data_IF_457651746301
#
_entry.id   IF_457651746301
#
_cell.length_a   1.000
_cell.length_b   1.000
_cell.length_c   1.000
_cell.angle_alpha   90.00
_cell.angle_beta   90.00
_cell.angle_gamma   90.00
#
_symmetry.space_group_name_H-M   'P 1'
#
loop_
_entity.id
_entity.type
_entity.pdbx_description
1 polymer ?
#
# COMPACT_ATOMS: atom_id res chain seq x y z
N UNK A 1 21.15 -28.96 -14.95
CA UNK A 1 23.02 -28.46 -14.57
C UNK A 1 23.75 -27.38 -14.01
N UNK A 2 23.43 -27.68 -12.73
CA UNK A 2 23.84 -26.56 -11.62
C UNK A 2 25.29 -27.10 -11.45
N UNK A 3 26.21 -25.58 -11.65
CA UNK A 3 27.60 -26.14 -11.51
C UNK A 3 27.77 -24.60 -10.35
N UNK A 4 28.29 -24.70 -9.25
CA UNK A 4 28.38 -24.62 -7.98
C UNK A 4 29.45 -23.03 -8.14
N UNK A 5 28.53 -22.23 -7.70
CA UNK A 5 29.52 -21.05 -7.23
C UNK A 5 30.51 -19.93 -7.71
N UNK A 6 29.59 -19.32 -9.01
CA UNK A 6 30.09 -17.99 -9.45
C UNK A 6 29.11 -17.32 -10.03
N UNK A 7 28.70 -15.97 -8.97
CA UNK A 7 28.17 -15.20 -9.48
C UNK A 7 28.90 -13.57 -10.21
N UNK A 8 28.46 -13.15 -11.64
CA UNK A 8 29.44 -12.64 -11.89
C UNK A 8 28.68 -11.12 -11.67
N UNK A 9 28.70 -10.43 -10.82
CA UNK A 9 28.77 -8.40 -10.76
C UNK A 9 29.30 -7.77 -11.72
N UNK A 10 28.61 -7.21 -12.64
CA UNK A 10 28.96 -6.43 -13.49
C UNK A 10 28.80 -5.00 -13.44
N UNK A 11 30.11 -4.31 -12.58
CA UNK A 11 30.00 -3.10 -12.08
C UNK A 11 30.56 -2.21 -13.47
N UNK A 12 29.64 -1.01 -13.85
CA UNK A 12 29.60 -0.07 -14.43
C UNK A 12 30.84 0.96 -13.75
N UNK A 13 32.16 1.13 -14.52
CA UNK A 13 32.98 2.40 -13.90
C UNK A 13 32.57 3.12 -15.11
N UNK A 14 32.01 4.61 -14.69
CA UNK A 14 32.32 5.90 -15.63
C UNK A 14 33.53 6.05 -15.77
N UNK A 15 34.19 6.05 -16.69
CA UNK A 15 35.43 6.55 -17.27
C UNK A 15 35.25 8.23 -17.42
N UNK A 16 35.91 9.01 -16.54
CA UNK A 16 36.49 10.49 -16.97
C UNK A 16 37.92 10.07 -17.35
N UNK A 17 38.72 10.85 -18.47
CA UNK A 17 40.10 10.67 -19.39
C UNK A 17 40.07 9.27 -20.00
N UNK A 18 40.10 9.64 -21.56
CA UNK A 18 40.29 8.60 -22.42
C UNK A 18 41.88 8.02 -21.94
N UNK A 19 41.91 6.60 -22.62
CA UNK A 19 43.12 5.87 -23.30
C UNK A 19 42.44 4.89 -22.86
N UNK A 20 42.79 4.13 -24.16
CA UNK A 20 42.30 2.61 -24.98
C UNK A 20 42.61 1.47 -23.54
N UNK A 21 41.00 0.86 -24.07
CA UNK A 21 40.95 -0.92 -23.79
C UNK A 21 42.04 -1.60 -23.14
N UNK A 22 41.63 -2.41 -21.85
CA UNK A 22 41.67 -3.93 -21.81
C UNK A 22 40.50 -4.40 -20.84
N UNK A 23 39.49 -5.24 -20.98
CA UNK A 23 38.79 -6.01 -19.99
C UNK A 23 39.21 -6.42 -19.10
N UNK A 24 40.05 -5.98 -17.62
CA UNK A 24 40.40 -7.33 -16.83
C UNK A 24 38.82 -7.92 -15.75
N UNK A 25 38.84 -8.92 -15.88
CA UNK A 25 37.81 -9.75 -14.87
C UNK A 25 38.75 -9.69 -13.79
N UNK A 26 38.37 -9.12 -12.78
CA UNK A 26 38.89 -9.04 -11.34
C UNK A 26 37.88 -10.39 -10.65
N UNK A 27 38.51 -11.94 -10.65
CA UNK A 27 37.60 -13.08 -10.06
C UNK A 27 37.62 -12.63 -8.56
N UNK A 28 37.06 -12.50 -7.50
CA UNK A 28 37.10 -12.37 -6.09
C UNK A 28 36.52 -13.74 -5.72
N UNK A 29 37.07 -14.35 -5.44
CA UNK A 29 37.26 -15.69 -4.76
C UNK A 29 36.38 -15.44 -3.53
N UNK A 30 35.57 -15.61 -2.93
CA UNK A 30 34.93 -15.34 -1.53
C UNK A 30 34.75 -16.83 -0.63
N UNK A 31 35.66 -16.58 0.13
CA UNK A 31 35.61 -17.87 1.51
C UNK A 31 35.25 -17.52 2.63
N UNK A 32 33.51 -17.62 2.55
CA UNK A 32 33.11 -17.38 3.78
C UNK A 32 32.40 -18.89 4.44
N UNK A 33 32.56 -19.19 5.65
CA UNK A 33 32.11 -19.91 5.90
C UNK A 33 30.11 -19.95 5.88
N UNK A 34 29.99 -20.86 6.04
CA UNK A 34 28.05 -21.16 6.07
C UNK A 34 27.67 -20.02 6.65
N UNK A 35 27.09 -18.74 7.24
CA UNK A 35 26.59 -18.67 7.97
C UNK A 35 25.15 -18.38 7.34
N UNK A 36 24.14 -18.90 8.15
CA UNK A 36 23.07 -18.72 7.52
C UNK A 36 22.18 -18.18 6.57
N UNK A 37 21.98 -18.72 5.48
CA UNK A 37 20.64 -17.89 4.42
C UNK A 37 19.62 -17.72 5.18
N UNK A 38 19.44 -16.67 5.78
CA UNK A 38 18.36 -16.21 6.28
C UNK A 38 17.11 -15.78 5.04
N UNK A 39 16.75 -16.42 4.39
CA UNK A 39 16.03 -16.48 3.65
C UNK A 39 15.40 -15.09 3.37
N UNK A 40 15.71 -14.23 2.47
CA UNK A 40 15.57 -12.83 1.62
C UNK A 40 13.86 -12.93 1.68
N UNK A 41 12.99 -12.86 2.54
CA UNK A 41 11.27 -12.29 2.11
C UNK A 41 11.19 -11.70 1.29
N UNK A 42 10.29 -11.76 0.52
CA UNK A 42 10.72 -11.50 -1.25
C UNK A 42 9.00 -10.73 -0.90
N UNK A 43 8.83 -9.48 -0.98
CA UNK A 43 7.78 -8.68 -1.01
C UNK A 43 7.45 -8.02 -2.45
N UNK A 44 6.92 -7.88 -3.65
CA UNK A 44 6.33 -7.82 -4.56
C UNK A 44 5.36 -7.32 -5.00
N UNK A 45 4.09 -7.60 -3.85
CA UNK A 45 2.79 -7.89 -4.65
C UNK A 45 1.98 -6.75 -3.36
N UNK A 46 1.18 -5.69 -4.35
CA UNK A 46 0.15 -4.87 -3.83
C UNK A 46 -1.05 -5.58 -4.15
N UNK A 47 -1.72 -5.52 -2.68
CA UNK A 47 -3.48 -6.05 -3.04
C UNK A 47 -4.12 -4.94 -2.55
N UNK A 48 -5.20 -4.31 -3.42
CA UNK A 48 -5.66 -2.76 -3.01
C UNK A 48 -7.16 -3.52 -3.14
N UNK A 49 -8.08 -3.31 -2.08
CA UNK A 49 -9.70 -3.93 -1.87
C UNK A 49 -10.29 -2.92 -1.79
N UNK A 50 -10.83 -2.78 -3.26
CA UNK A 50 -11.81 -1.83 -4.16
C UNK A 50 -13.11 -2.77 -4.12
N UNK A 51 -13.91 -3.21 -4.01
CA UNK A 51 -14.80 -4.00 -4.30
C UNK A 51 -16.03 -3.30 -3.85
N UNK A 52 -15.87 -2.61 -2.34
CA UNK A 52 -16.92 -2.10 -1.97
C UNK A 52 -17.46 -0.68 -2.25
N UNK A 53 -19.03 -0.91 -2.08
CA UNK A 53 -19.88 0.22 -2.68
C UNK A 53 -19.62 1.98 -2.56
N UNK A 54 -18.90 2.39 -1.74
CA UNK A 54 -18.62 4.06 -1.32
C UNK A 54 -20.28 4.27 -1.22
N UNK A 55 -20.86 3.84 -0.54
CA UNK A 55 -22.61 4.40 0.07
C UNK A 55 -22.33 5.40 0.78
N UNK A 56 -21.53 6.35 1.11
CA UNK A 56 -21.16 7.35 1.91
C UNK A 56 -20.48 8.79 1.37
N UNK A 57 -20.75 8.28 0.33
CA UNK A 57 -20.18 9.11 -1.39
C UNK A 57 -21.93 9.53 -2.37
N UNK A 58 -22.78 8.60 -2.14
CA UNK A 58 -23.51 8.66 -2.94
C UNK A 58 -24.43 9.83 -3.09
N UNK A 59 -24.75 10.61 -3.98
CA UNK A 59 -25.18 10.38 -5.22
C UNK A 59 -23.94 9.74 -6.45
N UNK A 60 -22.74 10.43 -5.81
CA UNK A 60 -21.40 10.50 -6.65
C UNK A 60 -21.16 8.88 -7.02
N UNK A 61 -20.95 8.25 -6.20
CA UNK A 61 -20.46 6.49 -6.36
C UNK A 61 -21.29 5.84 -7.09
N UNK A 62 -22.54 6.26 -7.35
CA UNK A 62 -23.86 5.83 -8.24
C UNK A 62 -23.39 5.28 -9.47
N UNK A 63 -22.07 5.90 -10.07
CA UNK A 63 -21.43 6.53 -11.06
C UNK A 63 -19.71 5.65 -11.28
N UNK A 64 -19.16 6.66 -10.34
CA UNK A 64 -17.79 6.60 -10.54
C UNK A 64 -17.18 5.98 -8.66
N UNK A 65 -16.67 5.26 -9.02
CA UNK A 65 -15.77 4.36 -8.32
C UNK A 65 -15.34 5.76 -7.35
N UNK A 66 -15.33 5.09 -5.74
CA UNK A 66 -14.66 6.38 -4.89
C UNK A 66 -13.31 6.29 -5.25
N UNK A 67 -12.67 5.13 -5.13
CA UNK A 67 -11.44 5.10 -5.60
C UNK A 67 -10.48 5.77 -6.73
N UNK A 68 -11.61 6.22 -7.93
CA UNK A 68 -11.36 6.74 -9.19
C UNK A 68 -11.86 8.16 -8.57
N UNK A 69 -11.92 9.07 -7.69
CA UNK A 69 -12.60 10.30 -7.44
C UNK A 69 -10.62 10.79 -7.18
N UNK A 70 -10.84 12.10 -7.99
CA UNK A 70 -9.06 12.66 -7.72
C UNK A 70 -9.11 13.31 -6.83
N UNK A 71 -7.83 13.13 -6.02
CA UNK A 71 -7.43 14.41 -5.26
C UNK A 71 -6.04 15.21 -6.09
N UNK A 72 -6.78 16.94 -6.32
CA UNK A 72 -6.08 17.46 -7.60
C UNK A 72 -6.64 16.90 -8.79
N UNK A 73 -5.42 16.47 -9.67
CA UNK A 73 -5.30 15.82 -10.71
C UNK A 73 -5.27 14.20 -10.72
N UNK A 74 -5.07 13.44 -9.54
CA UNK A 74 -4.84 11.86 -9.46
C UNK A 74 -5.70 11.51 -8.85
N UNK A 75 -6.31 10.24 -9.74
CA UNK A 75 -7.17 9.31 -8.43
C UNK A 75 -6.87 8.92 -7.18
N UNK A 76 -7.45 9.07 -6.26
CA UNK A 76 -7.26 8.18 -5.32
C UNK A 76 -6.64 6.94 -5.20
N UNK A 77 -6.79 5.85 -5.90
CA UNK A 77 -6.10 4.48 -6.09
C UNK A 77 -4.62 4.99 -6.35
N UNK A 78 -4.51 6.06 -7.34
CA UNK A 78 -3.19 6.24 -7.77
C UNK A 78 -1.96 6.58 -7.10
N UNK A 79 -2.65 7.17 -5.79
CA UNK A 79 -1.87 7.58 -5.00
C UNK A 79 -1.53 6.40 -4.19
N UNK A 80 -2.13 5.11 -3.83
CA UNK A 80 -1.89 4.49 -3.28
C UNK A 80 -0.68 3.60 -3.65
N UNK A 81 -1.07 3.28 -5.46
CA UNK A 81 -0.57 3.06 -6.36
C UNK A 81 1.57 3.54 -6.40
N UNK A 82 1.21 4.64 -6.38
CA UNK A 82 2.53 5.00 -6.21
C UNK A 82 3.22 5.38 -5.13
N UNK A 83 2.51 5.36 -3.58
CA UNK A 83 3.29 5.10 -2.95
C UNK A 83 4.12 3.77 -2.64
N UNK A 84 3.54 2.32 -2.90
CA UNK A 84 3.67 0.98 -3.20
C UNK A 84 4.90 0.95 -4.18
N UNK A 85 5.02 1.71 -5.77
CA UNK A 85 5.83 1.18 -6.52
C UNK A 85 6.67 2.60 -5.78
N UNK A 86 6.76 3.56 -5.78
CA UNK A 86 8.03 3.94 -4.66
C UNK A 86 8.63 3.26 -3.46
N UNK A 87 8.00 2.09 -2.90
CA UNK A 87 8.86 1.19 -2.14
C UNK A 87 9.15 0.07 -2.36
N UNK A 88 9.00 -0.02 -4.07
CA UNK A 88 9.89 -1.23 -4.74
C UNK A 88 9.01 -2.39 -4.92
N UNK A 89 7.36 -2.28 -4.49
CA UNK A 89 6.36 -3.18 -5.35
C UNK A 89 6.01 -2.69 -6.88
N UNK A 90 6.04 -3.85 -7.72
CA UNK A 90 5.65 -4.17 -9.25
C UNK A 90 4.68 -4.92 -9.51
N UNK A 91 4.00 -5.03 -8.74
CA UNK A 91 2.75 -6.14 -8.62
C UNK A 91 1.48 -5.63 -8.08
N UNK A 92 0.55 -5.21 -8.81
CA UNK A 92 -0.65 -4.23 -8.07
C UNK A 92 -2.26 -5.46 -8.72
N UNK A 93 -2.25 -5.74 -7.32
CA UNK A 93 -3.85 -6.89 -7.63
C UNK A 93 -4.77 -5.60 -7.05
N UNK A 94 -5.87 -5.39 -8.01
CA UNK A 94 -6.92 -4.87 -7.70
C UNK A 94 -7.87 -5.64 -7.61
N UNK A 95 -8.16 -5.63 -5.89
CA UNK A 95 -9.82 -6.79 -6.11
C UNK A 95 -11.28 -5.59 -6.14
N UNK A 96 -11.51 -5.89 -7.20
CA UNK A 96 -12.72 -5.02 -7.65
C UNK A 96 -14.10 -6.03 -7.79
N UNK A 97 -15.14 -5.88 -8.42
CA UNK A 97 -16.20 -5.93 -8.82
C UNK A 97 -17.06 -5.77 -10.14
N UNK A 98 -17.67 -6.54 -10.29
CA UNK A 98 -18.09 -6.36 -11.56
C UNK A 98 -18.71 -5.12 -11.76
N UNK A 99 -19.59 -4.82 -10.91
CA UNK A 99 -20.32 -3.54 -10.81
C UNK A 99 -19.56 -2.15 -10.75
N UNK A 100 -18.33 -2.67 -10.79
CA UNK A 100 -17.35 -1.33 -11.15
C UNK A 100 -16.24 -1.53 -12.33
N UNK A 101 -16.95 -1.43 -13.72
CA UNK A 101 -15.70 -1.67 -14.50
C UNK A 101 -14.82 -0.38 -15.01
N UNK A 102 -15.32 0.72 -14.72
CA UNK A 102 -14.46 1.81 -14.71
C UNK A 102 -12.76 1.86 -13.98
N UNK A 103 -12.78 0.99 -12.74
CA UNK A 103 -11.56 0.26 -12.17
C UNK A 103 -10.86 0.11 -13.70
N UNK A 104 -11.44 -1.11 -14.03
CA UNK A 104 -10.28 -2.26 -15.12
C UNK A 104 -10.10 -0.83 -16.21
N UNK A 105 -10.86 -0.13 -16.31
CA UNK A 105 -11.10 1.36 -17.42
C UNK A 105 -9.70 1.75 -17.41
N UNK A 106 -9.96 2.39 -16.35
CA UNK A 106 -8.22 3.20 -15.76
C UNK A 106 -7.51 2.42 -15.76
N UNK A 107 -6.75 1.31 -15.83
CA UNK A 107 -5.94 0.42 -15.96
C UNK A 107 -5.45 0.24 -17.62
N UNK A 108 -6.31 0.50 -18.38
CA UNK A 108 -6.71 -0.09 -19.73
C UNK A 108 -5.74 0.57 -20.72
N UNK A 109 -4.91 0.24 -21.32
CA UNK A 109 -4.11 1.15 -22.25
C UNK A 109 -5.21 1.82 -23.26
N UNK A 110 -4.87 3.73 -23.27
CA UNK A 110 -5.46 4.52 -24.18
C UNK A 110 -4.42 4.52 -25.22
N UNK A 111 -3.79 4.68 -26.10
CA UNK A 111 -3.52 4.49 -27.30
C UNK A 111 -3.67 6.11 -28.26
N UNK A 112 -5.12 5.67 -28.17
CA UNK A 112 -6.10 6.58 -28.64
C UNK A 112 -5.84 7.83 -27.93
N UNK A 113 -5.70 8.34 -26.50
CA UNK A 113 -5.81 9.27 -26.21
C UNK A 113 -4.14 9.98 -25.89
N UNK A 114 -3.36 8.82 -26.01
CA UNK A 114 -1.75 9.02 -25.89
C UNK A 114 -0.95 10.08 -27.15
N UNK A 115 -1.71 9.46 -28.52
CA UNK A 115 -1.76 9.76 -29.56
C UNK A 115 -1.93 11.27 -30.05
N UNK A 116 -3.76 11.78 -29.09
CA UNK A 116 -4.00 12.63 -28.72
C UNK A 116 -3.06 14.09 -28.44
N UNK A 117 -2.93 13.63 -27.46
CA UNK A 117 -2.03 14.56 -26.35
C UNK A 117 -0.76 14.53 -27.53
N UNK A 118 0.33 13.76 -27.78
CA UNK A 118 0.85 14.23 -28.57
C UNK A 118 1.00 15.00 -29.83
N UNK A 119 0.00 14.81 -30.35
CA UNK A 119 -0.57 15.27 -31.43
C UNK A 119 -1.02 16.98 -31.09
N UNK A 120 -1.50 17.28 -29.81
CA UNK A 120 -1.25 18.57 -29.28
C UNK A 120 0.08 19.14 -28.33
N UNK A 121 1.17 18.83 -28.61
CA UNK A 121 2.19 18.59 -28.13
C UNK A 121 2.35 18.44 -26.42
N UNK A 122 1.29 18.11 -26.00
CA UNK A 122 1.44 17.70 -24.57
C UNK A 122 1.88 15.89 -24.40
N UNK A 123 3.36 16.16 -24.65
CA UNK A 123 4.01 14.75 -24.46
C UNK A 123 3.85 14.59 -22.88
N UNK A 124 4.59 15.04 -21.80
CA UNK A 124 4.33 14.89 -20.14
C UNK A 124 2.90 14.78 -19.77
N UNK A 125 1.84 15.00 -20.54
CA UNK A 125 0.36 14.22 -20.07
C UNK A 125 0.36 12.84 -20.95
N UNK A 126 0.85 12.44 -22.15
CA UNK A 126 1.17 11.85 -22.54
C UNK A 126 1.61 10.38 -21.93
N UNK A 127 2.80 10.65 -21.82
CA UNK A 127 3.92 9.85 -20.80
C UNK A 127 3.33 9.63 -19.55
N UNK A 128 2.93 10.27 -18.66
CA UNK A 128 2.03 9.88 -17.46
C UNK A 128 1.06 9.14 -17.59
N UNK A 129 0.22 9.19 -18.92
CA UNK A 129 -0.73 8.19 -19.58
C UNK A 129 -0.35 7.20 -19.40
N UNK A 130 0.56 6.89 -20.66
CA UNK A 130 1.28 5.43 -20.96
C UNK A 130 1.59 5.17 -19.78
N UNK A 131 2.27 5.69 -18.76
CA UNK A 131 3.27 4.83 -17.57
C UNK A 131 1.90 4.14 -16.89
N UNK A 132 0.79 4.49 -16.83
CA UNK A 132 -0.39 3.09 -16.13
C UNK A 132 -0.35 2.10 -16.67
N UNK A 133 0.05 1.09 -15.76
CA UNK A 133 0.13 -0.27 -15.91
C UNK A 133 1.53 -1.01 -17.07
N UNK A 134 1.97 -0.04 -17.54
CA UNK A 134 3.45 -0.39 -18.37
C UNK A 134 4.74 -1.29 -17.62
N UNK A 135 5.22 -0.20 -16.37
CA UNK A 135 6.58 -0.50 -16.03
C UNK A 135 5.94 -1.51 -14.74
N UNK A 136 4.96 -1.52 -14.27
CA UNK A 136 4.68 -2.52 -13.60
C UNK A 136 3.65 -3.59 -14.08
N UNK A 137 3.01 -5.14 -13.22
CA UNK A 137 1.76 -5.54 -13.47
C UNK A 137 0.98 -5.51 -12.76
N UNK A 138 -0.02 -4.84 -13.59
CA UNK A 138 -1.97 -5.16 -12.90
C UNK A 138 -2.61 -6.71 -12.98
N UNK A 139 -2.96 -7.13 -12.06
CA UNK A 139 -4.09 -8.26 -11.85
C UNK A 139 -5.11 -7.22 -11.20
N UNK A 140 -6.29 -7.65 -11.45
CA UNK A 140 -7.93 -7.71 -11.00
C UNK A 140 -8.70 -9.31 -11.07
N UNK A 141 -8.81 -9.38 -9.95
CA UNK A 141 -10.01 -10.20 -9.20
C UNK A 141 -10.79 -9.59 -8.54
N UNK A 142 -12.02 -10.58 -8.43
CA UNK A 142 -13.62 -9.51 -8.26
C UNK A 142 -13.83 -10.60 -6.85
N UNK A 143 -14.45 -9.34 -5.81
CA UNK A 143 -15.16 -9.98 -4.97
C UNK A 143 -16.75 -9.82 -5.28
N UNK A 144 -17.18 -10.33 -5.90
CA UNK A 144 -18.76 -10.32 -6.16
C UNK A 144 -19.37 -10.31 -5.14
N UNK A 145 -19.26 -10.65 -3.83
CA UNK A 145 -20.17 -10.75 -2.48
C UNK A 145 -19.50 -10.29 -1.56
N UNK A 146 -19.87 -8.86 -1.03
CA UNK A 146 -18.67 -8.45 -0.34
C UNK A 146 -18.77 -8.86 1.30
N UNK A 147 -18.14 -9.86 1.84
CA UNK A 147 -18.02 -10.39 2.54
C UNK A 147 -17.31 -9.97 4.12
N UNK A 148 -16.54 -8.73 3.76
CA UNK A 148 -15.39 -8.50 4.67
C UNK A 148 -14.13 -8.28 3.82
N UNK A 149 -13.20 -7.47 4.77
CA UNK A 149 -11.61 -7.15 4.20
C UNK A 149 -11.00 -8.19 4.28
N UNK A 150 -11.31 -9.22 5.12
CA UNK A 150 -10.59 -10.76 5.15
C UNK A 150 -10.92 -11.28 3.93
N UNK A 151 -12.22 -11.40 3.52
CA UNK A 151 -12.73 -12.03 2.16
C UNK A 151 -12.19 -11.54 1.03
N UNK A 152 -11.83 -10.38 0.81
CA UNK A 152 -11.45 -9.38 -0.01
C UNK A 152 -10.25 -9.97 -0.13
N UNK A 153 -9.24 -9.34 0.89
CA UNK A 153 -7.63 -10.05 0.84
C UNK A 153 -7.58 -11.71 0.09
N UNK A 154 -8.41 -12.48 0.69
CA UNK A 154 -8.76 -13.98 0.10
C UNK A 154 -8.68 -14.16 -1.27
N UNK A 155 -9.51 -13.32 -2.16
CA UNK A 155 -9.49 -12.97 -3.02
C UNK A 155 -8.23 -12.95 -3.77
N UNK A 156 -7.42 -12.30 -3.56
CA UNK A 156 -6.05 -11.90 -4.18
C UNK A 156 -5.25 -13.28 -3.83
N UNK A 157 -5.80 -14.71 -2.97
CA UNK A 157 -4.40 -15.66 -2.87
C UNK A 157 -3.66 -16.11 -4.10
N UNK A 158 -4.54 -16.50 -5.28
CA UNK A 158 -4.13 -17.29 -6.60
C UNK A 158 -3.60 -16.38 -7.27
N UNK A 159 -2.95 -15.07 -6.90
CA UNK A 159 -2.29 -14.18 -7.93
C UNK A 159 -1.37 -13.46 -7.18
N UNK A 160 -1.23 -13.33 -5.88
CA UNK A 160 -0.15 -12.86 -5.00
C UNK A 160 0.90 -13.63 -5.05
N UNK A 161 2.10 -13.04 -5.59
CA UNK A 161 3.55 -13.30 -5.99
C UNK A 161 4.54 -12.95 -4.76
N UNK A 162 5.51 -14.17 -4.45
CA UNK A 162 6.54 -13.55 -3.32
C UNK A 162 6.19 -14.41 -1.58
N UNK A 163 7.10 -13.98 -0.67
CA UNK A 163 6.62 -15.11 0.47
C UNK A 163 5.73 -14.02 1.78
N UNK A 164 5.85 -12.81 1.06
CA UNK A 164 4.86 -11.33 1.84
C UNK A 164 4.46 -10.70 0.44
N UNK A 165 3.53 -10.16 1.11
CA UNK A 165 2.24 -8.89 0.10
C UNK A 165 1.96 -7.98 1.27
N UNK A 166 1.86 -6.36 0.77
CA UNK A 166 1.62 -5.85 0.66
C UNK A 166 -0.01 -6.08 0.93
N UNK A 167 -0.87 -4.79 2.11
CA UNK A 167 -2.24 -4.36 1.54
C UNK A 167 -2.29 -3.44 1.98
N UNK A 168 -2.94 -2.25 1.19
CA UNK A 168 -3.08 -1.01 1.20
C UNK A 168 -4.98 -0.54 0.84
N UNK A 169 -5.78 0.08 2.36
CA UNK A 169 -6.78 0.57 2.13
C UNK A 169 -6.66 1.75 0.85
N UNK A 170 -7.79 2.04 0.07
CA UNK A 170 -7.85 2.64 -1.40
C UNK A 170 -8.15 4.13 -0.93
N UNK A 171 -9.21 4.03 0.36
CA UNK A 171 -8.99 5.42 1.21
C UNK A 171 -8.39 5.80 1.93
N UNK A 172 -6.87 5.72 2.33
CA UNK A 172 -5.81 5.83 3.33
C UNK A 172 -4.87 6.68 2.15
N UNK A 173 -4.73 7.70 2.12
CA UNK A 173 -3.11 8.11 1.49
C UNK A 173 -2.54 8.57 2.31
N UNK A 174 -0.60 8.12 2.34
CA UNK A 174 0.17 8.69 3.10
C UNK A 174 1.17 9.21 2.33
N UNK A 175 1.73 10.50 2.84
CA UNK A 175 2.60 11.38 2.21
C UNK A 175 4.10 10.49 2.30
N UNK A 176 3.68 9.61 1.16
CA UNK A 176 5.03 8.89 0.28
C UNK A 176 5.19 7.50 0.91
N UNK A 177 6.42 6.71 0.16
CA UNK A 177 6.88 5.37 0.28
C UNK A 177 7.55 5.32 1.76
N UNK A 178 8.21 6.40 2.01
CA UNK A 178 9.43 5.71 3.57
C UNK A 178 8.29 4.94 4.51
N UNK A 179 7.01 5.09 5.18
CA UNK A 179 6.68 4.32 5.84
C UNK A 179 6.30 2.95 5.37
N UNK A 180 5.85 2.95 4.30
CA UNK A 180 5.56 1.19 3.55
C UNK A 180 6.94 0.78 3.70
N UNK A 181 7.93 1.22 2.87
CA UNK A 181 9.50 0.87 3.11
C UNK A 181 9.70 0.35 4.43
N UNK A 182 9.50 0.85 5.00
CA UNK A 182 9.70 0.55 7.05
C UNK A 182 9.34 -0.55 6.78
N UNK A 183 8.05 -0.63 7.00
CA UNK A 183 7.34 -1.84 6.99
C UNK A 183 8.12 -3.19 6.37
N UNK A 184 7.90 -3.08 5.63
CA UNK A 184 8.84 -3.95 4.17
C UNK A 184 9.98 -4.32 4.70
N UNK A 185 11.02 -3.48 5.19
CA UNK A 185 12.49 -4.00 6.12
C UNK A 185 12.12 -4.35 7.45
N UNK A 186 11.15 -4.23 8.07
CA UNK A 186 10.44 -4.81 9.60
C UNK A 186 10.43 -6.99 8.74
N UNK A 187 9.40 -6.26 7.98
CA UNK A 187 8.84 -8.01 7.48
C UNK A 187 10.00 -8.93 7.08
N UNK A 188 10.74 -8.32 6.06
CA UNK A 188 11.96 -8.98 5.67
C UNK A 188 12.97 -9.63 6.31
N UNK A 189 13.41 -8.39 7.69
CA UNK A 189 14.15 -8.80 9.14
C UNK A 189 13.64 -9.66 9.67
N UNK A 190 12.52 -9.58 9.74
CA UNK A 190 11.91 -10.47 11.25
C UNK A 190 11.08 -12.24 10.76
N UNK A 191 10.84 -11.86 9.25
CA UNK A 191 10.43 -12.96 9.02
C UNK A 191 8.95 -12.78 9.59
N UNK A 192 8.08 -12.12 9.59
CA UNK A 192 6.60 -11.61 10.18
C UNK A 192 5.71 -10.81 9.66
N UNK A 193 4.56 -11.13 9.82
CA UNK A 193 3.92 -9.75 9.35
C UNK A 193 3.97 -8.82 9.63
N UNK A 194 3.68 -7.81 9.86
CA UNK A 194 3.72 -6.26 10.00
C UNK A 194 2.72 -5.46 9.65
N UNK A 195 1.95 -4.73 10.44
CA UNK A 195 0.51 -3.86 10.53
C UNK A 195 1.37 -2.39 10.85
N UNK A 196 0.47 -1.91 10.41
CA UNK A 196 0.89 -0.19 10.18
C UNK A 196 0.05 0.67 11.67
N UNK A 197 0.82 1.35 12.32
CA UNK A 197 0.09 1.56 13.46
C UNK A 197 -0.60 3.61 13.63
N UNK A 198 -1.02 4.11 14.39
CA UNK A 198 -1.24 4.99 14.61
C UNK A 198 -1.32 5.05 16.24
N UNK A 199 -1.15 5.97 17.05
CA UNK A 199 -1.67 6.74 18.47
C UNK A 199 -2.45 8.26 18.26
N UNK A 200 -4.09 6.99 18.67
CA UNK A 200 -5.34 7.99 18.70
C UNK A 200 -5.96 8.51 20.16
N UNK A 201 -6.36 9.45 20.30
CA UNK A 201 -7.28 9.20 21.52
C UNK A 201 -7.97 8.07 21.68
N UNK A 202 -8.09 7.73 23.22
CA UNK A 202 -8.50 6.56 23.62
C UNK A 202 -10.46 6.28 23.03
N UNK A 203 -10.95 7.22 22.70
CA UNK A 203 -12.22 7.83 22.10
C UNK A 203 -12.42 6.82 20.82
N UNK A 204 -11.34 7.37 20.08
CA UNK A 204 -11.83 7.30 18.71
C UNK A 204 -11.34 5.32 18.86
N UNK A 205 -10.98 4.73 19.39
CA UNK A 205 -10.45 3.30 19.11
C UNK A 205 -11.61 2.54 18.61
N UNK A 206 -13.02 2.61 19.29
CA UNK A 206 -14.32 2.50 18.87
C UNK A 206 -14.24 1.82 16.95
N UNK A 207 -13.50 2.55 16.52
CA UNK A 207 -13.69 2.48 15.14
C UNK A 207 -12.62 1.31 14.25
N UNK A 208 -11.84 0.73 14.97
CA UNK A 208 -10.27 0.46 14.15
C UNK A 208 -9.76 -0.86 15.35
N UNK A 209 -9.27 -1.95 14.41
CA UNK A 209 -8.65 -2.87 15.15
C UNK A 209 -7.19 -1.96 15.94
N UNK A 210 -7.43 -2.39 17.08
CA UNK A 210 -6.13 -2.40 18.46
C UNK A 210 -5.30 -3.34 18.68
N UNK A 211 -4.30 -2.58 18.81
CA UNK A 211 -2.74 -3.91 19.25
C UNK A 211 -2.94 -4.11 20.30
N UNK A 212 -2.57 -4.87 21.49
CA UNK A 212 -1.79 -5.11 22.57
C UNK A 212 -0.33 -5.76 22.44
N UNK A 213 0.53 -4.08 22.47
CA UNK A 213 1.93 -4.11 22.53
C UNK A 213 2.17 -5.64 23.64
N UNK A 214 3.56 -5.91 23.02
CA UNK A 214 4.22 -6.96 24.19
C UNK A 214 6.04 -6.38 24.68
N UNK A 215 6.33 -5.29 24.58
CA UNK A 215 7.12 -4.53 24.72
C UNK A 215 7.06 -3.35 24.39
N UNK A 216 7.99 -2.63 25.14
CA UNK A 216 8.09 -1.00 24.54
C UNK A 216 8.20 -0.58 22.88
N UNK A 217 8.06 0.22 22.59
CA UNK A 217 8.04 0.60 21.11
C UNK A 217 9.67 0.98 20.86
N UNK A 218 10.19 0.58 19.77
CA UNK A 218 11.72 1.05 19.54
C UNK A 218 11.89 1.66 18.40
N UNK A 219 12.70 3.36 17.87
CA UNK A 219 12.57 3.45 16.48
C UNK A 219 11.14 3.51 16.01
N UNK A 220 9.94 3.33 16.72
CA UNK A 220 8.66 3.30 16.10
C UNK A 220 8.27 1.80 15.53
N UNK A 221 8.97 1.06 15.72
CA UNK A 221 8.76 -0.80 16.14
C UNK A 221 8.20 -1.05 17.21
N UNK A 222 7.37 -2.04 17.32
CA UNK A 222 6.58 -2.86 18.74
C UNK A 222 6.13 -4.33 18.13
N UNK A 223 6.63 -5.02 18.71
CA UNK A 223 6.23 -6.92 18.62
C UNK A 223 4.77 -6.28 19.15
N UNK A 224 3.68 -7.18 18.60
CA UNK A 224 2.64 -7.24 18.90
C UNK A 224 1.83 -8.79 19.40
N UNK A 225 1.39 -8.57 20.54
CA UNK A 225 1.57 -10.05 21.54
C UNK A 225 -0.87 -10.49 20.84
N UNK A 226 -0.67 -9.27 21.00
CA UNK A 226 -2.64 -9.82 20.79
C UNK A 226 -3.35 -8.48 19.92
N UNK A 227 -4.38 -8.36 19.19
CA UNK A 227 -4.81 -7.35 18.39
C UNK A 227 -6.43 -7.71 18.69
N UNK A 228 -7.49 -6.50 18.75
CA UNK A 228 -8.70 -6.82 18.42
C UNK A 228 -9.50 -5.94 17.66
N UNK A 229 -10.35 -6.25 17.25
CA UNK A 229 -11.63 -5.42 16.53
C UNK A 229 -12.09 -4.72 16.85
N UNK A 230 -12.30 -3.59 17.06
CA UNK A 230 -13.14 -2.23 17.42
C UNK A 230 -14.13 -2.51 19.12
N UNK A 231 -12.93 -2.90 19.60
CA UNK A 231 -13.22 -3.06 21.20
C UNK A 231 -13.91 -1.94 22.13
N UNK A 232 -14.72 -2.23 23.15
CA UNK A 232 -14.86 -0.84 23.64
C UNK A 232 -14.05 -0.19 24.30
N UNK A 233 -14.07 1.36 24.46
CA UNK A 233 -13.14 2.02 25.24
C UNK A 233 -12.11 1.51 26.07
N UNK A 234 -12.81 0.84 27.49
CA UNK A 234 -12.72 0.09 28.13
C UNK A 234 -12.39 -1.42 28.34
N UNK A 235 -12.38 -2.14 27.42
CA UNK A 235 -11.77 -3.39 26.92
C UNK A 235 -10.53 -2.80 25.67
N UNK A 236 -10.42 -1.78 25.57
CA UNK A 236 -9.39 -1.24 24.03
C UNK A 236 -7.80 -2.01 24.87
N UNK A 237 -6.76 -2.76 24.54
CA UNK A 237 -5.47 -3.07 25.24
C UNK A 237 -4.83 -2.06 25.38
N UNK A 238 -4.68 -0.74 24.13
CA UNK A 238 -4.35 0.02 24.14
C UNK A 238 -5.06 1.16 23.34
N UNK A 239 -3.88 2.41 23.03
CA UNK A 239 -4.36 3.79 22.08
C UNK A 239 -3.92 3.77 20.73
N UNK A 240 -3.38 2.37 20.26
CA UNK A 240 -2.50 1.55 19.39
C UNK A 240 -2.99 0.84 18.28
N UNK A 241 -4.13 2.13 17.34
CA UNK A 241 -5.11 1.31 16.19
C UNK A 241 -3.92 1.18 15.27
N UNK A 242 -4.61 0.45 14.17
CA UNK A 242 -4.22 -0.26 13.23
C UNK A 242 -4.91 0.34 12.24
N UNK A 243 -3.98 0.86 10.71
CA UNK A 243 -4.20 2.09 10.07
C UNK A 243 -4.01 0.93 8.61
N UNK A 244 -4.93 2.04 7.51
CA UNK A 244 -5.18 0.43 6.30
C UNK A 244 -3.70 0.43 5.60
N UNK A 245 -2.27 -0.23 6.24
CA UNK A 245 -0.97 -0.52 5.68
C UNK A 245 -0.85 -1.99 6.52
N UNK A 246 -0.67 -3.17 5.61
CA UNK A 246 -0.31 -4.33 6.32
C UNK A 246 0.61 -4.78 5.38
N UNK A 247 1.71 -5.39 5.92
CA UNK A 247 2.82 -6.64 5.09
C UNK A 247 2.13 -7.46 5.64
N UNK A 248 1.99 -8.89 4.53
CA UNK A 248 1.53 -9.93 5.00
C UNK A 248 2.24 -11.01 4.98
N UNK A 249 3.05 -12.18 5.31
CA UNK A 249 3.41 -13.30 5.27
C UNK A 249 1.94 -14.19 4.54
N UNK A 250 2.81 -15.26 3.77
CA UNK A 250 1.20 -15.39 2.74
C UNK A 250 0.62 -16.66 3.33
N UNK A 251 1.73 -17.10 4.63
CA UNK A 251 0.31 -17.98 5.39
C UNK A 251 -0.50 -17.60 5.95
N UNK A 252 -1.42 -16.15 5.79
CA UNK A 252 -2.27 -15.69 6.05
C UNK A 252 -3.53 -16.45 5.03
N UNK A 253 -3.33 -16.42 4.05
CA UNK A 253 -4.14 -17.11 3.40
C UNK A 253 -4.64 -18.37 4.25
N UNK A 254 -4.23 -19.13 5.20
CA UNK A 254 -4.57 -20.47 5.23
C UNK A 254 -5.63 -19.74 6.60
N UNK A 255 -5.51 -18.59 7.37
CA UNK A 255 -5.80 -18.13 8.30
C UNK A 255 -7.49 -17.34 7.86
N UNK A 256 -7.52 -16.56 6.41
CA UNK A 256 -8.36 -16.49 5.91
C UNK A 256 -9.10 -17.19 5.23
N UNK A 257 -9.14 -18.54 5.11
CA UNK A 257 -9.87 -19.63 4.34
C UNK A 257 -10.91 -20.18 6.07
N UNK A 258 -10.19 -19.81 7.02
CA UNK A 258 -11.09 -20.82 8.36
C UNK A 258 -11.45 -19.56 8.37
N UNK A 259 -11.72 -18.19 8.28
CA UNK A 259 -12.56 -17.08 8.96
C UNK A 259 -14.12 -17.77 8.81
N UNK A 260 -14.76 -17.39 10.03
CA UNK A 260 -16.02 -17.19 10.38
C UNK A 260 -16.69 -15.46 10.48
N UNK A 261 -18.01 -15.55 10.04
CA UNK A 261 -18.05 -13.89 10.00
C UNK A 261 -18.50 -13.80 11.52
N UNK A 262 -17.68 -12.56 12.04
CA UNK A 262 -17.54 -11.88 13.23
C UNK A 262 -18.54 -11.09 12.97
N UNK A 263 -18.08 -9.23 14.09
CA UNK A 263 -18.67 -8.80 14.05
C UNK A 263 -19.39 -8.03 12.91
N UNK A 264 -21.04 -7.79 13.02
CA UNK A 264 -21.56 -7.18 11.56
C UNK A 264 -21.54 -8.50 10.51
N UNK A 265 -21.39 -9.58 10.67
CA UNK A 265 -21.63 -10.62 9.67
C UNK A 265 -20.15 -10.67 8.54
N UNK A 266 -19.33 -10.00 8.49
CA UNK A 266 -18.16 -9.89 8.22
C UNK A 266 -16.81 -11.10 8.15
N UNK A 267 -16.26 -11.08 7.60
CA UNK A 267 -15.09 -12.11 7.53
C UNK A 267 -13.48 -10.63 7.73
N UNK A 268 -13.10 -10.49 9.14
CA UNK A 268 -12.35 -9.75 9.47
C UNK A 268 -11.60 -10.06 9.10
N UNK A 269 -10.28 -8.61 8.64
CA UNK A 269 -8.63 -9.63 8.63
C UNK A 269 -8.05 -9.12 9.72
N UNK A 270 -8.71 -8.81 10.73
CA UNK A 270 -7.68 -8.43 11.92
C UNK A 270 -8.01 -9.97 12.54
N UNK A 271 -8.96 -10.41 12.58
CA UNK A 271 -9.40 -12.07 13.10
C UNK A 271 -8.51 -12.98 12.88
N UNK A 272 -7.94 -13.00 11.09
CA UNK A 272 -7.01 -13.51 10.47
C UNK A 272 -5.44 -13.10 10.88
N UNK A 273 -5.25 -12.12 11.03
CA UNK A 273 -3.54 -11.70 11.86
C UNK A 273 -3.94 -12.27 13.12
N UNK A 274 -4.84 -11.72 14.16
CA UNK A 274 -5.10 -12.61 15.68
C UNK A 274 -4.53 -14.15 15.38
N UNK A 275 -5.18 -14.57 14.26
CA UNK A 275 -4.69 -16.23 14.85
C UNK A 275 -3.47 -16.38 13.83
N UNK A 276 -2.89 -16.12 12.90
CA UNK A 276 -1.45 -15.56 12.66
C UNK A 276 -0.65 -15.28 13.61
N UNK A 277 -0.86 -14.27 14.14
CA UNK A 277 -0.11 -14.26 15.23
C UNK A 277 -0.02 -15.56 16.42
N UNK A 278 -0.73 -15.95 16.91
CA UNK A 278 -0.15 -17.29 17.51
C UNK A 278 1.11 -18.23 16.55
N UNK A 279 1.33 -18.43 15.62
CA UNK A 279 2.28 -19.25 15.46
C UNK A 279 3.71 -18.20 14.77
N UNK A 280 3.50 -17.22 14.51
CA UNK A 280 4.50 -16.30 13.64
C UNK A 280 4.61 -14.93 13.91
N UNK A 281 5.74 -14.45 14.02
CA UNK A 281 5.33 -13.29 14.43
C UNK A 281 4.99 -11.72 14.04
N UNK A 282 4.26 -11.54 14.92
CA UNK A 282 3.32 -10.03 14.40
C UNK A 282 4.26 -8.66 14.58
N UNK A 283 4.54 -7.44 13.93
CA UNK A 283 4.97 -6.48 14.66
C UNK A 283 4.06 -5.29 13.69
N UNK A 284 4.13 -4.36 15.03
CA UNK A 284 3.42 -3.13 14.90
C UNK A 284 4.53 -2.05 14.26
N UNK A 285 4.30 -0.84 12.99
CA UNK A 285 5.16 0.13 12.66
C UNK A 285 4.35 1.65 12.79
N UNK A 286 4.71 2.26 13.93
CA UNK A 286 4.19 3.85 13.58
C UNK A 286 4.76 4.70 12.91
N UNK A 287 3.28 4.64 12.12
CA UNK A 287 3.61 6.26 11.13
C UNK A 287 3.94 7.42 11.71
N UNK A 288 5.08 8.21 11.26
CA UNK A 288 5.65 9.08 11.58
C UNK A 288 5.37 10.65 9.93
N UNK A 289 4.78 9.75 9.23
CA UNK A 289 4.08 10.63 8.01
C UNK A 289 2.98 11.17 7.87
N UNK A 290 2.36 12.04 7.14
CA UNK A 290 1.02 12.27 7.48
C UNK A 290 0.39 11.48 6.64
N UNK A 291 -1.46 11.48 7.57
CA UNK A 291 -2.31 9.91 6.71
C UNK A 291 -3.41 11.01 6.40
N UNK A 292 -4.26 10.40 5.62
CA UNK A 292 -5.24 11.00 4.86
C UNK A 292 -6.15 10.74 4.73
N UNK A 293 -7.29 10.70 5.55
CA UNK A 293 -8.21 9.28 5.45
C UNK A 293 -9.49 9.99 5.14
N UNK A 294 -9.88 9.31 3.38
CA UNK A 294 -10.45 10.06 2.26
C UNK A 294 -11.67 9.56 1.90
N UNK A 295 -11.64 8.55 3.39
CA UNK A 295 -13.44 7.22 3.23
C UNK A 295 -14.36 7.96 3.83
N UNK A 296 -14.52 9.52 4.27
CA UNK A 296 -15.74 10.52 4.18
C UNK A 296 -15.69 11.46 3.45
N UNK A 297 -16.97 12.37 2.10
CA UNK A 297 -16.59 13.38 1.92
C UNK A 297 -15.51 14.16 2.82
N UNK A 298 -16.24 14.66 4.15
CA UNK A 298 -15.18 15.36 4.91
C UNK A 298 -13.71 15.20 4.74
N UNK A 299 -13.58 13.92 5.37
CA UNK A 299 -12.22 13.58 5.01
C UNK A 299 -11.32 13.27 3.38
N UNK A 300 -12.08 13.60 2.45
CA UNK A 300 -11.71 13.37 1.23
C UNK A 300 -11.07 15.22 0.85
N UNK A 301 -12.19 15.72 1.31
CA UNK A 301 -12.41 17.11 1.08
C UNK A 301 -11.04 17.87 2.02
N UNK A 302 -10.81 17.59 3.13
CA UNK A 302 -9.79 17.76 3.99
C UNK A 302 -8.27 17.34 3.33
N UNK A 303 -8.48 16.58 2.97
CA UNK A 303 -7.30 15.53 2.50
C UNK A 303 -6.68 16.71 0.74
N UNK A 304 -7.79 16.90 0.11
CA UNK A 304 -7.37 17.32 -1.52
C UNK A 304 -6.83 18.26 -0.61
N UNK A 305 -7.50 19.51 0.29
CA UNK A 305 -7.01 20.88 0.20
C UNK A 305 -5.44 20.58 1.65
N UNK A 306 -5.34 19.81 2.39
CA UNK A 306 -4.20 19.73 2.96
C UNK A 306 -2.88 19.24 1.76
N UNK A 307 -2.98 18.32 0.94
CA UNK A 307 -2.23 17.89 -0.33
C UNK A 307 -2.02 19.21 -1.02
N UNK A 308 -3.29 20.01 -1.31
CA UNK A 308 -2.69 21.12 -2.16
C UNK A 308 -1.92 22.27 -1.31
N UNK A 309 -2.37 22.57 -0.73
CA UNK A 309 -1.23 23.50 0.61
C UNK A 309 0.12 22.89 0.45
N UNK A 310 0.29 21.56 0.36
CA UNK A 310 1.60 21.35 0.84
C UNK A 310 2.41 21.14 -0.45
N UNK A 311 1.96 21.71 -1.71
CA UNK A 311 2.04 21.78 -3.07
C UNK A 311 2.37 20.01 -3.63
N UNK A 312 1.47 19.07 -3.06
CA UNK A 312 1.23 18.51 -4.12
C UNK A 312 -0.05 18.31 -5.03
N UNK A 313 0.09 18.11 -5.89
CA UNK A 313 -1.11 18.29 -7.13
C UNK A 313 -1.23 19.28 -7.88
N UNK A 314 -2.21 20.33 -8.02
CA UNK A 314 -2.22 20.75 -8.90
C UNK A 314 -1.84 22.19 -8.97
N UNK A 315 -0.60 22.54 -9.87
CA UNK A 315 0.22 23.91 -9.90
C UNK A 315 -0.35 25.08 -9.77
N UNK A 316 -0.29 25.82 -8.14
CA UNK A 316 -0.80 27.37 -7.84
C UNK A 316 -1.77 27.39 -6.94
N UNK A 317 -2.46 25.83 -7.09
CA UNK A 317 -3.95 25.56 -6.04
C UNK A 317 -3.61 25.82 -5.03
N UNK A 318 -2.27 25.81 -4.21
CA UNK A 318 -2.05 25.86 -3.17
C UNK A 318 -1.98 27.59 -2.61
N UNK A 319 -1.69 28.19 -3.53
CA UNK A 319 -1.70 29.76 -3.65
C UNK A 319 -3.00 30.19 -3.10
N UNK A 320 -4.47 29.54 -4.15
CA UNK A 320 -5.54 30.17 -4.29
C UNK A 320 -6.13 29.71 -2.95
N UNK A 321 -5.89 28.32 -2.48
CA UNK A 321 -6.51 28.43 -1.47
C UNK A 321 -6.25 29.22 0.03
N UNK A 322 -5.41 29.83 0.23
CA UNK A 322 -4.73 30.65 0.77
C UNK A 322 -5.61 31.70 0.69
N UNK A 323 -5.76 32.48 -0.07
CA UNK A 323 -6.38 33.82 -0.95
C UNK A 323 -8.08 33.74 -0.50
N UNK A 324 -8.47 32.38 -0.84
CA UNK A 324 -9.75 31.83 -0.40
C UNK A 324 -10.22 32.10 0.81
N UNK A 325 -9.35 31.36 2.17
CA UNK A 325 -9.41 31.25 3.31
C UNK A 325 -9.04 32.97 3.73
N UNK A 326 -8.03 33.74 3.37
CA UNK A 326 -7.95 35.09 3.97
C UNK A 326 -9.00 36.06 3.00
N UNK A 327 -9.89 35.80 2.10
CA UNK A 327 -11.17 36.36 2.02
C UNK A 327 -12.21 36.10 3.06
N UNK A 328 -12.25 35.11 3.55
CA UNK A 328 -13.06 34.82 4.30
C UNK A 328 -13.21 34.78 5.65
N UNK A 329 -12.15 35.51 6.45
CA UNK A 329 -11.44 35.43 7.46
C UNK A 329 -12.45 36.61 8.00
N UNK A 330 -13.36 36.85 7.88
CA UNK A 330 -14.25 38.66 8.42
C UNK A 330 -15.01 38.32 8.96
#
# INVERSE_FOLDING_TARGET
MCVLGKCIIAKRLLHLNGLSGVNEFVYVSWHGSSQDIVGHVEVRTLVIPAAGLGTRFLPATKAVPKELMPIGDTPAIQLVIDEALGAGIDHIVIVGSSAKPALEQYFAARPDLERMLRAKGNDAMADRLASIGRDWRVSIVHQEDPKGLGHAVGCASSVVDGDAFVVSLPDEIMGGSRFLQKMIDVCTTTSGSVVGLMEVDRSEVLAYGVVAPEAEMVDGVVKVGDLVEKPAIDEAPSSLIIIGRYVLTVDIFEEIAQLTPGAAGELQLTDAIRAQAQRSPLHGVETMVNRWDTGTPAGFLTAAVEMALLGDGVEGLGSDLRDIVERHRS
#
